data_IF_022680349960
#
_entry.id   IF_022680349960
#
_cell.length_a   1.000
_cell.length_b   1.000
_cell.length_c   1.000
_cell.angle_alpha   90.00
_cell.angle_beta   90.00
_cell.angle_gamma   90.00
#
_symmetry.space_group_name_H-M   'P 1'
#
loop_
_entity.id
_entity.type
_entity.pdbx_description
1 polymer ?
#
# COMPACT_ATOMS: atom_id res chain seq x y z
N UNK A 1 -20.26 44.74 -32.55
CA UNK A 1 -19.41 44.36 -33.30
C UNK A 1 -18.73 43.43 -33.11
N UNK A 2 -18.08 42.04 -34.12
CA UNK A 2 -19.27 41.41 -34.95
C UNK A 2 -19.23 39.98 -34.75
N UNK A 3 -20.54 39.42 -34.85
CA UNK A 3 -20.24 37.83 -34.88
C UNK A 3 -19.58 37.31 -36.14
N UNK A 4 -19.04 36.08 -35.63
CA UNK A 4 -19.09 34.98 -37.05
C UNK A 4 -19.51 33.72 -36.62
N UNK A 5 -20.43 33.15 -37.32
CA UNK A 5 -21.28 31.94 -37.15
C UNK A 5 -20.80 31.19 -38.43
N UNK A 6 -20.13 30.07 -38.36
CA UNK A 6 -19.85 29.20 -39.06
C UNK A 6 -20.09 27.80 -38.77
N UNK A 7 -21.44 26.84 -39.05
CA UNK A 7 -21.81 26.45 -40.55
C UNK A 7 -22.00 24.83 -40.30
N UNK A 8 -23.31 24.89 -39.95
CA UNK A 8 -23.21 23.04 -39.82
C UNK A 8 -23.49 22.49 -41.29
N UNK A 9 -23.09 21.62 -41.52
CA UNK A 9 -23.35 20.34 -43.07
C UNK A 9 -24.01 19.62 -42.47
N UNK A 10 -24.79 19.01 -43.51
CA UNK A 10 -26.22 17.43 -43.55
C UNK A 10 -25.16 16.48 -43.89
N UNK A 11 -25.32 15.47 -43.37
CA UNK A 11 -24.73 13.92 -43.70
C UNK A 11 -25.92 13.58 -44.92
N UNK A 12 -24.81 13.21 -46.00
CA UNK A 12 -25.52 12.38 -47.22
C UNK A 12 -25.81 11.11 -46.79
N UNK A 13 -27.16 10.42 -47.12
CA UNK A 13 -28.25 9.11 -47.12
C UNK A 13 -27.39 9.13 -48.23
N UNK A 14 -26.72 7.73 -48.85
CA UNK A 14 -27.11 6.75 -49.84
C UNK A 14 -28.12 5.84 -49.55
N UNK A 15 -29.15 6.05 -49.95
CA UNK A 15 -29.98 4.45 -50.83
C UNK A 15 -29.48 3.89 -51.80
N UNK A 16 -29.14 2.68 -51.39
CA UNK A 16 -28.83 1.75 -52.46
C UNK A 16 -30.03 0.41 -52.58
N UNK A 17 -30.65 0.47 -53.46
CA UNK A 17 -31.82 -0.73 -53.35
C UNK A 17 -30.82 -1.74 -54.15
N UNK A 18 -31.18 -3.10 -53.83
CA UNK A 18 -30.36 -4.41 -54.30
C UNK A 18 -30.86 -5.35 -54.38
N UNK A 19 -31.36 -5.78 -55.76
CA UNK A 19 -32.29 -6.58 -56.09
C UNK A 19 -31.80 -7.99 -55.90
N UNK A 20 -33.06 -8.78 -55.39
CA UNK A 20 -32.75 -10.14 -55.33
C UNK A 20 -32.67 -11.42 -56.76
N UNK A 21 -31.62 -11.68 -56.52
CA UNK A 21 -31.39 -12.73 -57.49
C UNK A 21 -30.61 -14.21 -56.73
N UNK A 22 -31.34 -15.64 -56.88
CA UNK A 22 -31.11 -16.73 -56.53
C UNK A 22 -29.34 -16.63 -56.01
N UNK A 23 -29.21 -17.62 -55.61
CA UNK A 23 -27.85 -18.82 -55.64
C UNK A 23 -27.78 -19.07 -54.55
N UNK A 24 -28.26 -19.85 -54.24
CA UNK A 24 -27.90 -21.93 -53.21
C UNK A 24 -26.18 -21.89 -53.54
N UNK A 25 -25.67 -21.62 -52.62
CA UNK A 25 -24.19 -21.95 -52.00
C UNK A 25 -23.93 -22.37 -50.66
N UNK A 26 -24.39 -23.68 -50.33
CA UNK A 26 -24.00 -23.59 -48.83
C UNK A 26 -22.29 -23.34 -48.59
N UNK A 27 -21.76 -22.34 -48.17
CA UNK A 27 -20.63 -22.12 -47.35
C UNK A 27 -20.79 -22.50 -46.25
N UNK A 28 -20.17 -23.70 -45.61
CA UNK A 28 -20.33 -23.74 -44.23
C UNK A 28 -18.86 -22.91 -43.94
N UNK A 29 -19.26 -21.88 -43.29
CA UNK A 29 -18.16 -21.01 -42.15
C UNK A 29 -17.85 -22.18 -41.30
N UNK A 30 -16.74 -22.76 -41.30
CA UNK A 30 -16.25 -23.25 -39.72
C UNK A 30 -15.42 -22.56 -38.97
N UNK A 31 -16.55 -21.93 -38.29
CA UNK A 31 -16.03 -21.26 -37.00
C UNK A 31 -15.21 -21.91 -35.69
N UNK A 32 -13.78 -22.14 -36.67
CA UNK A 32 -13.23 -22.57 -35.59
C UNK A 32 -13.60 -22.16 -34.01
N UNK A 33 -13.82 -22.77 -33.40
CA UNK A 33 -13.82 -22.54 -31.68
C UNK A 33 -12.39 -22.56 -31.40
N UNK A 34 -11.41 -21.49 -31.27
CA UNK A 34 -10.32 -21.43 -31.07
C UNK A 34 -10.67 -21.15 -29.00
N UNK A 35 -10.25 -22.13 -28.62
CA UNK A 35 -10.22 -21.88 -27.20
C UNK A 35 -9.68 -21.16 -26.58
N UNK A 36 -9.90 -19.91 -26.45
CA UNK A 36 -9.07 -18.65 -25.20
C UNK A 36 -8.43 -19.61 -24.34
N UNK A 37 -7.19 -19.95 -24.34
CA UNK A 37 -6.21 -19.92 -23.33
C UNK A 37 -6.90 -18.70 -22.22
N UNK A 38 -7.11 -19.32 -20.99
CA UNK A 38 -7.16 -18.29 -19.50
C UNK A 38 -5.92 -17.41 -20.09
N UNK A 39 -6.46 -16.28 -20.03
CA UNK A 39 -5.06 -14.70 -20.19
C UNK A 39 -5.05 -14.91 -18.62
N UNK A 40 -3.41 -15.73 -18.12
CA UNK A 40 -2.97 -15.61 -17.48
C UNK A 40 -3.19 -14.19 -16.97
N UNK A 41 -3.71 -13.40 -16.46
CA UNK A 41 -3.36 -12.41 -15.44
C UNK A 41 -2.55 -12.01 -14.74
N UNK A 42 -1.51 -11.29 -15.41
CA UNK A 42 -0.21 -11.10 -15.11
C UNK A 42 -0.02 -10.92 -13.36
N UNK A 43 0.52 -11.72 -12.90
CA UNK A 43 0.42 -11.67 -11.26
C UNK A 43 1.56 -10.97 -10.54
N UNK A 44 0.85 -10.31 -9.37
CA UNK A 44 1.98 -9.39 -8.92
C UNK A 44 2.91 -9.88 -7.93
N UNK A 45 3.83 -9.36 -7.61
CA UNK A 45 4.60 -10.55 -6.51
C UNK A 45 5.18 -9.33 -5.96
N UNK A 46 4.85 -9.25 -4.46
CA UNK A 46 4.95 -8.59 -3.45
C UNK A 46 6.56 -9.38 -2.89
N UNK A 47 7.71 -8.69 -2.65
CA UNK A 47 9.08 -9.19 -2.32
C UNK A 47 9.76 -8.64 -0.86
N UNK A 48 10.08 -9.75 -0.29
CA UNK A 48 10.46 -8.91 1.08
C UNK A 48 10.13 -10.25 2.32
N UNK A 49 9.44 -9.22 3.43
CA UNK A 49 9.40 -10.44 4.70
C UNK A 49 8.29 -9.90 5.40
N UNK A 50 7.70 -10.75 6.13
CA UNK A 50 6.41 -10.17 6.74
C UNK A 50 6.88 -9.50 8.29
N UNK A 51 8.40 -9.49 8.99
CA UNK A 51 8.50 -8.53 10.23
C UNK A 51 8.56 -7.16 9.82
N UNK A 52 8.84 -6.89 8.25
CA UNK A 52 8.67 -5.33 7.78
C UNK A 52 7.70 -4.88 7.71
N UNK A 53 7.30 -3.84 8.55
CA UNK A 53 6.12 -3.01 8.81
C UNK A 53 5.74 -2.37 6.75
N UNK A 54 6.85 -2.09 6.46
CA UNK A 54 6.82 -1.04 4.84
C UNK A 54 5.94 -2.49 3.91
N UNK A 55 6.49 -3.52 4.18
CA UNK A 55 5.97 -4.70 3.04
C UNK A 55 4.76 -5.51 3.84
N UNK A 56 4.21 -4.62 5.28
CA UNK A 56 2.91 -5.27 5.66
C UNK A 56 2.07 -4.17 5.10
N UNK A 57 2.36 -2.65 5.00
CA UNK A 57 1.57 -1.74 4.52
C UNK A 57 1.22 -2.18 2.92
N UNK A 58 1.76 -2.88 2.32
CA UNK A 58 1.56 -3.20 0.75
C UNK A 58 0.62 -4.48 0.80
N UNK A 59 1.10 -5.51 1.72
CA UNK A 59 0.48 -6.69 1.97
C UNK A 59 -1.31 -6.66 2.49
N UNK A 60 -1.53 -5.49 3.19
CA UNK A 60 -3.06 -5.12 3.48
C UNK A 60 -3.65 -4.51 2.22
N UNK A 61 -3.00 -3.63 1.67
CA UNK A 61 -3.44 -2.72 0.36
C UNK A 61 -3.37 -4.09 -0.67
N UNK A 62 -2.99 -5.10 -1.04
CA UNK A 62 -3.47 -6.29 -1.49
C UNK A 62 -4.59 -7.13 -1.60
N UNK A 63 -4.31 -7.44 0.12
CA UNK A 63 -5.43 -8.10 0.67
C UNK A 63 -7.08 -7.43 0.65
N UNK A 64 -6.81 -6.12 1.16
CA UNK A 64 -7.93 -5.40 1.58
C UNK A 64 -8.63 -5.40 -0.30
N UNK A 65 -7.97 -5.42 -1.09
CA UNK A 65 -8.56 -4.84 -2.71
C UNK A 65 -9.33 -6.52 -3.30
N UNK A 66 -8.70 -7.56 -2.63
CA UNK A 66 -8.96 -8.61 -3.12
C UNK A 66 -7.85 -9.11 -4.23
N UNK A 67 -6.99 -8.58 -4.29
CA UNK A 67 -6.30 -9.10 -5.92
C UNK A 67 -5.33 -10.25 -5.22
N UNK A 68 -4.73 -11.35 -6.81
CA UNK A 68 -4.17 -12.23 -6.11
C UNK A 68 -2.75 -11.82 -6.52
N UNK A 69 -1.81 -12.36 -5.58
CA UNK A 69 -0.69 -11.86 -5.81
C UNK A 69 0.10 -13.18 -5.37
N UNK A 70 1.66 -12.96 -5.25
CA UNK A 70 2.91 -14.23 -4.38
C UNK A 70 3.57 -13.37 -4.14
N UNK A 71 4.22 -14.19 -2.88
CA UNK A 71 4.76 -13.80 -1.55
C UNK A 71 6.28 -14.47 -2.21
N UNK A 72 7.37 -13.59 -2.35
CA UNK A 72 8.76 -13.83 -2.48
C UNK A 72 9.47 -13.54 -1.76
N UNK A 73 10.23 -14.10 -0.77
CA UNK A 73 11.40 -13.91 0.59
C UNK A 73 12.56 -13.19 -0.16
N UNK A 74 12.27 -12.05 0.43
CA UNK A 74 13.72 -11.36 -0.20
C UNK A 74 14.26 -10.59 1.36
N UNK A 75 15.67 -10.34 1.84
CA UNK A 75 16.30 -10.14 2.58
C UNK A 75 16.91 -8.56 2.77
N UNK A 76 17.23 -7.51 3.21
CA UNK A 76 17.70 -6.81 3.08
C UNK A 76 19.24 -6.90 2.51
N UNK A 77 19.92 -6.16 2.02
CA UNK A 77 20.79 -6.33 1.35
C UNK A 77 21.39 -7.26 0.70
N UNK A 78 20.43 -8.21 0.47
CA UNK A 78 20.47 -9.56 -0.55
C UNK A 78 19.24 -9.64 -1.67
N UNK A 79 19.07 -8.41 -1.73
CA UNK A 79 18.67 -8.05 -2.85
C UNK A 79 18.77 -7.32 -4.42
N UNK A 80 18.31 -7.88 -5.56
CA UNK A 80 19.06 -7.51 -6.86
C UNK A 80 18.87 -5.88 -6.41
N UNK A 81 20.50 -5.46 -7.18
CA UNK A 81 19.94 -3.83 -6.94
C UNK A 81 19.65 -3.32 -8.15
N UNK A 82 19.14 -4.40 -9.63
CA UNK A 82 18.57 -3.89 -10.85
C UNK A 82 17.08 -3.66 -10.15
N UNK A 83 16.44 -4.12 -9.31
CA UNK A 83 15.18 -4.57 -8.70
C UNK A 83 14.95 -2.84 -7.65
N UNK A 84 15.82 -2.95 -6.65
CA UNK A 84 15.73 -1.80 -5.24
C UNK A 84 17.65 -1.72 -5.17
N UNK A 85 17.66 -0.25 -6.17
CA UNK A 85 19.08 0.46 -5.76
C UNK A 85 19.50 0.37 -4.68
N UNK A 86 19.02 0.37 -3.60
CA UNK A 86 19.10 0.83 -1.65
C UNK A 86 19.04 -0.62 -1.10
N UNK A 87 18.76 -1.71 -2.04
CA UNK A 87 18.80 -3.16 -1.00
C UNK A 87 17.72 -3.10 -0.10
N UNK A 88 16.58 -2.28 -0.22
CA UNK A 88 15.73 -2.25 0.73
C UNK A 88 14.37 -2.90 -0.10
N UNK A 89 13.46 -3.79 1.28
CA UNK A 89 12.53 -4.31 1.02
C UNK A 89 11.47 -3.60 1.74
N UNK A 90 9.68 -3.64 1.10
CA UNK A 90 9.66 -4.13 -0.20
C UNK A 90 10.07 -3.94 -1.70
N UNK A 91 9.58 -4.50 -2.21
CA UNK A 91 9.46 -4.11 -3.72
C UNK A 91 8.85 -5.09 -4.41
N UNK A 92 7.85 -4.35 -5.22
CA UNK A 92 6.79 -5.25 -6.18
C UNK A 92 7.04 -5.27 -7.21
N UNK A 93 7.15 -6.65 -7.65
CA UNK A 93 7.20 -7.00 -9.39
C UNK A 93 6.11 -6.78 -9.78
N UNK A 94 5.58 -6.31 -11.12
CA UNK A 94 4.71 -6.12 -12.31
C UNK A 94 4.68 -6.70 -13.30
N UNK A 95 3.69 -6.80 -14.29
CA UNK A 95 3.99 -7.14 -15.52
C UNK A 95 5.16 -6.22 -16.51
N UNK A 96 4.85 -4.88 -16.18
CA UNK A 96 5.61 -4.08 -16.70
C UNK A 96 6.95 -3.38 -16.01
N UNK A 97 7.48 -3.98 -15.11
CA UNK A 97 8.63 -4.12 -14.52
C UNK A 97 8.53 -4.06 -13.13
N UNK A 98 9.69 -3.46 -11.74
CA UNK A 98 9.67 -3.54 -10.41
C UNK A 98 9.31 -2.16 -10.06
N UNK A 99 8.49 -1.88 -8.93
CA UNK A 99 8.62 -0.95 -8.16
C UNK A 99 9.04 -1.37 -6.62
N UNK A 100 9.76 0.23 -6.57
CA UNK A 100 10.34 0.93 -5.58
C UNK A 100 9.66 1.35 -4.34
N UNK A 101 9.73 2.03 -3.30
CA UNK A 101 8.93 2.31 -2.19
C UNK A 101 7.28 2.21 -1.91
N UNK A 102 6.73 1.69 -0.61
CA UNK A 102 5.79 1.41 -0.17
C UNK A 102 4.87 2.46 -0.69
N UNK A 103 5.02 3.54 -0.68
CA UNK A 103 3.91 4.47 -0.75
C UNK A 103 3.55 4.23 -2.64
N UNK A 104 4.65 4.22 -3.34
CA UNK A 104 4.33 4.50 -4.75
C UNK A 104 3.78 2.68 -4.95
N UNK A 105 4.16 1.90 -4.63
CA UNK A 105 3.21 0.51 -4.77
C UNK A 105 2.17 0.37 -4.62
N UNK A 106 1.62 0.85 -3.49
CA UNK A 106 0.10 0.92 -2.91
C UNK A 106 -0.46 2.55 -4.22
N UNK A 107 0.23 3.53 -4.19
CA UNK A 107 -0.48 4.07 -5.55
C UNK A 107 -0.90 3.61 -6.82
N UNK A 108 0.38 2.72 -6.94
CA UNK A 108 0.18 1.81 -8.33
C UNK A 108 -1.13 0.91 -8.33
N UNK A 109 -0.86 0.24 -6.91
CA UNK A 109 -1.91 -0.94 -6.55
C UNK A 109 -3.39 -0.12 -6.63
N UNK A 110 -3.70 1.70 -6.26
CA UNK A 110 -4.39 2.04 -6.64
C UNK A 110 -5.08 2.40 -7.19
N UNK A 111 -4.57 2.80 -8.46
CA UNK A 111 -4.62 3.65 -9.90
C UNK A 111 -4.80 1.98 -10.93
N UNK A 112 -4.21 1.08 -10.53
CA UNK A 112 -4.03 0.10 -11.62
C UNK A 112 -5.32 -0.75 -11.60
N UNK A 113 -5.88 -1.15 -9.65
CA UNK A 113 -6.91 -1.67 -9.46
C UNK A 113 -8.36 -0.82 -8.91
N UNK A 114 -8.67 0.27 -9.42
CA UNK A 114 -9.28 1.64 -8.36
C UNK A 114 -10.66 0.83 -7.46
N UNK A 115 -10.88 -0.78 -8.14
CA UNK A 115 -12.24 -1.12 -6.88
C UNK A 115 -11.54 -2.55 -6.74
N UNK A 116 -12.12 -2.74 -5.10
CA UNK A 116 -12.69 -1.59 -4.29
C UNK A 116 -11.67 -0.76 -4.01
N UNK A 117 -12.26 0.52 -4.23
CA UNK A 117 -11.24 1.94 -3.70
C UNK A 117 -10.83 2.00 -2.07
N UNK A 118 -9.77 2.30 -1.96
CA UNK A 118 -8.60 2.55 -0.67
C UNK A 118 -8.45 3.71 -0.47
N UNK A 119 -9.14 4.88 -1.66
CA UNK A 119 -8.60 6.27 -1.57
C UNK A 119 -10.33 6.94 -1.95
N UNK A 120 -10.41 7.41 -1.61
CA UNK A 120 -11.34 8.46 -1.67
C UNK A 120 -11.75 8.95 -3.17
N UNK A 121 -12.80 9.12 -3.88
CA UNK A 121 -12.64 9.43 -5.24
C UNK A 121 -12.66 11.25 -5.66
N UNK A 122 -12.90 11.82 -4.51
CA UNK A 122 -12.83 13.29 -4.71
C UNK A 122 -10.91 13.35 -4.18
N UNK A 123 -10.79 14.08 -5.23
CA UNK A 123 -8.99 14.62 -4.95
C UNK A 123 -8.69 14.76 -3.97
N UNK A 124 -9.41 16.22 -3.15
CA UNK A 124 -8.59 16.52 -1.97
C UNK A 124 -8.80 16.17 -0.75
N UNK A 125 -10.20 14.96 -0.84
CA UNK A 125 -10.10 14.51 -0.16
C UNK A 125 -9.14 13.01 -0.16
N UNK A 126 -8.62 12.37 -1.04
CA UNK A 126 -7.60 11.26 -1.31
C UNK A 126 -5.80 11.90 -1.10
N UNK A 127 -6.01 13.18 -1.76
CA UNK A 127 -5.29 13.57 -0.56
C UNK A 127 -4.62 14.14 0.90
N UNK A 128 -5.70 14.40 1.48
CA UNK A 128 -5.68 14.59 3.12
C UNK A 128 -5.29 13.10 3.87
N UNK A 129 -5.63 11.83 2.78
CA UNK A 129 -5.27 10.67 3.14
C UNK A 129 -3.79 10.66 3.10
N UNK A 130 -3.34 10.77 1.65
CA UNK A 130 -1.84 10.78 1.46
C UNK A 130 -0.92 11.70 2.28
N UNK A 131 -1.82 12.45 2.64
CA UNK A 131 -1.12 13.38 3.73
C UNK A 131 -0.81 12.78 5.02
N UNK A 132 -1.59 12.16 5.47
CA UNK A 132 -1.60 11.09 7.09
C UNK A 132 -0.55 10.41 6.88
N UNK A 133 -0.63 9.35 5.30
CA UNK A 133 0.33 8.48 5.24
C UNK A 133 1.85 9.00 5.40
N UNK A 134 1.89 9.95 4.42
CA UNK A 134 3.02 10.76 4.47
C UNK A 134 3.86 11.40 5.20
N UNK A 135 2.63 11.49 6.88
CA UNK A 135 3.23 12.01 8.04
C UNK A 135 3.32 11.24 8.96
N UNK A 136 3.09 9.57 9.15
CA UNK A 136 3.12 9.26 9.90
C UNK A 136 4.55 8.43 9.45
N UNK A 137 4.85 8.15 7.88
CA UNK A 137 6.48 7.55 7.63
C UNK A 137 7.10 8.64 7.89
N UNK A 138 7.45 10.13 7.37
CA UNK A 138 8.28 10.57 7.73
C UNK A 138 8.46 11.26 8.82
N UNK A 139 7.82 11.40 9.78
CA UNK A 139 7.63 12.20 10.91
C UNK A 139 7.39 11.66 12.21
N UNK A 140 6.84 10.28 12.33
CA UNK A 140 6.66 9.10 13.03
C UNK A 140 7.52 8.23 12.40
N UNK A 141 7.20 7.48 11.36
CA UNK A 141 8.05 5.70 12.00
C UNK A 141 9.71 6.48 11.65
N UNK A 142 10.23 7.25 10.71
CA UNK A 142 11.13 7.47 10.20
C UNK A 142 11.87 8.15 11.28
N UNK A 143 11.52 8.89 12.39
CA UNK A 143 12.45 9.44 13.55
C UNK A 143 12.33 8.60 14.92
N UNK A 144 11.24 7.37 15.01
CA UNK A 144 11.28 6.53 15.85
C UNK A 144 12.17 5.33 15.48
N UNK A 145 12.25 4.94 13.86
CA UNK A 145 13.14 3.90 13.31
C UNK A 145 14.99 4.35 13.94
N UNK A 146 15.07 5.51 14.26
CA UNK A 146 16.21 5.56 15.31
C UNK A 146 16.19 5.37 16.45
N UNK A 147 15.59 4.39 16.95
CA UNK A 147 15.11 4.09 18.11
C UNK A 147 15.29 2.37 18.15
N UNK A 148 15.02 2.07 17.10
CA UNK A 148 14.66 0.56 16.46
C UNK A 148 16.22 -0.30 16.92
N UNK A 149 17.34 0.01 16.55
CA UNK A 149 18.42 -0.69 17.09
C UNK A 149 18.92 -0.94 18.37
N UNK A 150 18.37 -0.03 19.10
CA UNK A 150 18.00 -0.18 20.87
C UNK A 150 17.13 -1.07 21.18
N UNK A 151 15.96 -0.56 20.63
CA UNK A 151 14.69 -1.07 21.18
C UNK A 151 14.66 -2.50 20.29
N UNK A 152 14.57 -2.87 19.28
CA UNK A 152 14.64 -4.11 19.04
C UNK A 152 15.58 -5.25 18.18
N UNK A 153 16.75 -4.43 18.37
CA UNK A 153 17.99 -5.60 17.99
C UNK A 153 19.30 -5.60 18.77
N UNK A 154 18.78 -5.13 20.15
CA UNK A 154 20.15 -5.04 21.03
C UNK A 154 21.55 -4.41 20.63
N UNK A 155 20.78 -3.68 20.39
CA UNK A 155 22.12 -2.30 19.74
C UNK A 155 21.94 -1.25 20.49
N UNK A 156 22.69 -0.10 20.59
CA UNK A 156 22.74 1.02 21.97
C UNK A 156 22.81 1.88 20.90
N UNK A 157 21.94 3.26 21.50
CA UNK A 157 21.68 4.09 20.61
C UNK A 157 22.28 5.27 21.52
N UNK A 158 22.68 6.54 21.27
CA UNK A 158 23.28 7.43 22.44
C UNK A 158 22.29 8.20 23.29
N UNK A 159 22.82 9.06 24.23
CA UNK A 159 21.81 9.73 24.91
C UNK A 159 21.50 10.89 24.15
N UNK A 160 22.33 11.51 23.33
CA UNK A 160 21.91 12.94 22.96
C UNK A 160 21.19 12.37 21.90
N UNK A 161 21.12 11.18 20.96
CA UNK A 161 20.04 11.15 19.98
C UNK A 161 18.76 10.42 20.61
N UNK A 162 18.85 10.07 22.24
CA UNK A 162 17.36 9.59 21.74
C UNK A 162 16.87 10.46 22.65
N UNK A 163 17.30 11.40 23.53
CA UNK A 163 16.65 12.46 23.80
C UNK A 163 16.42 13.97 22.31
N UNK A 164 17.19 14.10 21.47
CA UNK A 164 16.88 14.21 19.92
C UNK A 164 15.25 13.79 19.45
N UNK A 165 15.64 12.63 19.10
CA UNK A 165 14.37 11.78 18.75
C UNK A 165 13.26 11.70 19.73
N UNK A 166 13.26 11.96 21.14
CA UNK A 166 12.27 12.04 21.76
C UNK A 166 11.32 13.41 21.91
N UNK A 167 12.38 14.37 22.17
CA UNK A 167 11.90 15.94 21.80
C UNK A 167 10.63 15.58 20.15
N UNK A 168 11.12 15.27 19.60
CA UNK A 168 11.07 15.29 17.57
C UNK A 168 9.75 14.61 18.00
N UNK A 169 9.67 13.19 18.25
CA UNK A 169 8.83 12.89 18.29
C UNK A 169 7.19 12.98 19.02
N UNK A 170 7.55 13.44 20.14
CA UNK A 170 6.51 14.45 21.11
C UNK A 170 5.90 15.35 20.67
N UNK A 171 6.80 16.08 19.74
CA UNK A 171 6.07 17.62 18.61
C UNK A 171 5.22 16.99 17.95
N UNK A 172 5.60 15.59 16.71
CA UNK A 172 5.29 15.67 16.12
C UNK A 172 4.18 14.37 15.73
N UNK A 173 4.10 13.63 17.54
CA UNK A 173 2.98 12.84 17.77
C UNK A 173 1.76 13.76 18.01
N UNK A 174 1.78 15.14 18.86
CA UNK A 174 0.98 16.18 19.05
C UNK A 174 -0.12 16.75 17.80
N UNK A 175 1.10 17.36 16.59
CA UNK A 175 0.39 17.19 14.97
C UNK A 175 -0.44 16.23 14.24
N UNK A 176 -0.04 14.74 14.61
CA UNK A 176 -0.28 13.99 14.42
C UNK A 176 -1.82 14.22 14.89
N UNK A 177 -2.23 14.27 15.83
CA UNK A 177 -3.06 14.20 16.53
C UNK A 177 -4.26 15.22 15.72
N UNK A 178 -3.63 15.97 15.45
CA UNK A 178 -4.44 17.34 14.97
C UNK A 178 -4.87 16.85 13.62
N UNK A 179 -4.33 15.38 12.89
CA UNK A 179 -4.70 15.76 11.64
C UNK A 179 -5.09 14.03 11.38
N UNK A 180 -4.55 12.94 12.14
CA UNK A 180 -5.68 11.74 12.52
C UNK A 180 -7.09 12.13 13.18
N UNK A 181 -7.96 11.67 12.41
CA UNK A 181 -9.78 11.03 13.21
C UNK A 181 -9.96 10.43 13.94
N UNK A 182 -9.58 8.97 13.71
CA UNK A 182 -9.90 7.85 14.72
C UNK A 182 -11.11 7.53 14.44
N UNK A 183 -12.09 7.93 14.04
CA UNK A 183 -13.61 7.62 13.77
C UNK A 183 -14.56 7.04 12.70
N UNK A 184 -14.45 6.05 12.24
CA UNK A 184 -13.71 4.46 13.54
C UNK A 184 -12.52 4.38 12.69
N UNK A 185 -12.18 4.91 11.68
CA UNK A 185 -10.56 4.61 10.55
C UNK A 185 -9.94 6.17 10.75
N UNK A 186 -8.32 5.35 11.17
CA UNK A 186 -7.40 6.94 10.99
C UNK A 186 -7.77 8.47 10.17
N UNK A 187 -8.21 7.90 8.73
CA UNK A 187 -8.45 9.69 7.83
C UNK A 187 -10.60 9.82 7.68
N UNK A 188 -10.82 8.93 9.08
CA UNK A 188 -12.26 9.25 9.40
C UNK A 188 -13.24 7.93 9.35
N UNK A 189 -14.01 8.39 8.26
CA UNK A 189 -15.49 6.93 8.30
C UNK A 189 -15.45 5.68 7.34
N UNK A 190 -14.19 5.74 6.88
CA UNK A 190 -14.13 4.76 5.70
C UNK A 190 -12.48 4.01 5.72
N UNK A 191 -12.30 2.59 5.56
CA UNK A 191 -10.89 2.12 5.81
C UNK A 191 -10.09 3.10 4.42
N UNK A 192 -9.03 2.97 4.45
CA UNK A 192 -8.13 3.38 3.13
C UNK A 192 -6.69 3.24 3.48
N UNK A 193 -5.45 3.53 2.49
CA UNK A 193 -3.98 3.24 2.35
C UNK A 193 -3.70 3.91 3.68
N UNK A 194 -4.07 4.81 4.51
CA UNK A 194 -3.95 5.52 5.33
C UNK A 194 -3.77 4.52 6.30
N UNK A 195 -5.21 3.52 6.57
CA UNK A 195 -5.52 2.49 7.33
C UNK A 195 -4.32 1.35 7.70
N UNK A 196 -3.77 1.24 6.28
CA UNK A 196 -2.76 0.53 6.14
C UNK A 196 -1.42 0.69 6.35
N UNK A 197 -0.75 2.34 6.32
CA UNK A 197 0.15 2.13 7.10
C UNK A 197 0.17 2.40 9.01
N UNK A 198 -1.30 3.04 9.34
CA UNK A 198 -1.51 2.91 10.41
C UNK A 198 -1.28 1.79 11.22
N UNK A 199 -1.75 0.47 10.67
CA UNK A 199 -1.89 -0.68 11.96
C UNK A 199 -0.63 -1.08 11.75
N UNK A 200 0.43 -1.20 10.76
CA UNK A 200 1.76 -1.44 10.79
C UNK A 200 2.76 -0.67 11.31
N UNK A 201 2.34 0.81 11.43
CA UNK A 201 3.40 1.87 12.12
C UNK A 201 3.38 2.24 13.58
N UNK A 202 1.92 2.36 13.77
CA UNK A 202 1.74 3.04 15.09
C UNK A 202 2.11 1.83 16.42
N UNK A 203 1.70 0.28 16.23
CA UNK A 203 2.35 -0.42 17.34
C UNK A 203 4.17 -0.71 17.44
N UNK A 204 4.59 -0.63 15.95
CA UNK A 204 6.25 -0.06 16.39
C UNK A 204 7.07 0.81 17.02
N UNK A 205 5.81 2.22 16.53
CA UNK A 205 6.12 3.49 17.45
C UNK A 205 6.18 3.95 18.77
N UNK A 206 5.05 2.78 19.52
CA UNK A 206 4.53 2.65 20.53
C UNK A 206 5.01 1.82 21.07
N UNK A 207 5.53 0.45 20.83
CA UNK A 207 6.59 -0.41 21.24
C UNK A 207 7.71 0.13 21.86
N UNK A 208 8.64 1.01 20.54
CA UNK A 208 9.98 1.22 20.87
C UNK A 208 10.34 2.65 21.83
N UNK A 209 8.92 3.58 21.73
CA UNK A 209 8.95 4.47 22.67
C UNK A 209 8.76 3.91 24.22
N UNK A 210 7.77 3.14 24.65
CA UNK A 210 7.82 2.42 25.83
C UNK A 210 8.76 1.44 26.02
N UNK A 211 9.61 1.17 25.46
CA UNK A 211 10.91 0.60 25.58
C UNK A 211 12.09 1.41 25.90
N UNK A 212 12.08 2.40 24.91
CA UNK A 212 13.47 3.82 25.33
C UNK A 212 12.93 4.49 26.70
N UNK A 213 11.87 4.87 26.83
CA UNK A 213 11.77 6.08 27.49
C UNK A 213 10.98 5.24 28.57
N UNK A 214 10.20 3.75 28.63
CA UNK A 214 9.57 3.52 29.97
C UNK A 214 7.73 3.84 29.66
N UNK A 215 7.36 4.51 28.80
CA UNK A 215 5.99 5.69 28.42
C UNK A 215 5.45 5.28 27.21
N UNK A 216 3.99 4.99 26.87
CA UNK A 216 3.73 4.91 25.46
C UNK A 216 3.48 6.78 24.48
N UNK A 217 4.38 7.36 24.11
CA UNK A 217 4.05 8.38 23.65
C UNK A 217 3.27 8.85 22.53
N UNK A 218 2.09 7.57 22.25
CA UNK A 218 0.86 7.45 21.37
C UNK A 218 -0.19 7.44 22.54
N UNK A 219 -0.15 7.73 23.99
CA UNK A 219 -1.02 6.74 25.18
C UNK A 219 -1.86 8.08 24.97
N UNK A 220 -2.23 8.94 24.54
CA UNK A 220 -2.68 10.40 24.16
C UNK A 220 -3.58 10.37 23.24
N UNK A 221 -3.50 9.36 22.47
CA UNK A 221 -4.46 9.36 20.90
C UNK A 221 -5.10 8.17 21.51
N UNK A 222 -6.29 7.93 20.54
CA UNK A 222 -6.90 6.98 20.96
C UNK A 222 -6.84 6.03 19.89
N UNK A 223 -5.46 5.46 19.92
CA UNK A 223 -4.07 4.61 19.04
C UNK A 223 -5.02 3.16 19.46
N UNK A 224 -4.64 3.33 20.85
CA UNK A 224 -4.94 1.78 21.28
C UNK A 224 -6.61 1.13 21.08
N UNK A 225 -7.56 1.71 20.89
CA UNK A 225 -8.94 1.17 21.07
C UNK A 225 -9.16 1.17 19.59
N UNK A 226 -8.30 2.36 18.31
CA UNK A 226 -7.98 2.13 17.09
C UNK A 226 -7.71 0.38 16.60
N UNK A 227 -6.27 0.41 17.46
CA UNK A 227 -5.69 -0.87 16.91
C UNK A 227 -6.52 -2.20 17.31
N UNK A 228 -7.10 -1.90 18.24
CA UNK A 228 -8.06 -3.18 18.98
C UNK A 228 -9.06 -3.43 17.87
N UNK A 229 -10.05 -2.51 17.31
CA UNK A 229 -10.85 -2.60 16.28
C UNK A 229 -10.75 -3.04 14.93
N UNK A 230 -9.04 -2.44 14.76
CA UNK A 230 -8.51 -2.98 13.40
C UNK A 230 -7.90 -4.81 13.28
N UNK A 231 -7.33 -4.89 14.69
CA UNK A 231 -6.73 -6.74 14.87
C UNK A 231 -8.55 -7.36 14.73
N UNK A 232 -9.47 -6.84 15.22
CA UNK A 232 -10.81 -7.58 14.18
C UNK A 232 -10.94 -8.03 12.92
N UNK A 233 -9.97 -7.45 12.06
CA UNK A 233 -10.16 -7.41 10.46
C UNK A 233 -9.63 -8.70 9.84
N UNK A 234 -10.33 -9.60 9.22
CA UNK A 234 -9.73 -10.72 8.96
C UNK A 234 -8.22 -10.58 8.14
N UNK A 235 -8.19 -9.29 7.28
CA UNK A 235 -6.54 -9.23 7.03
C UNK A 235 -5.59 -8.72 7.81
N UNK A 236 -6.46 -7.86 8.69
CA UNK A 236 -4.92 -7.31 9.72
C UNK A 236 -4.80 -8.81 10.78
N UNK A 237 -5.63 -9.59 11.12
CA UNK A 237 -5.18 -11.08 11.64
C UNK A 237 -4.29 -11.98 10.90
N UNK A 238 -5.03 -11.76 9.53
CA UNK A 238 -3.75 -12.56 8.60
C UNK A 238 -1.70 -12.04 8.86
N UNK A 239 -2.06 -10.58 8.89
CA UNK A 239 -0.78 -10.13 8.34
C UNK A 239 -0.15 -10.03 9.84
N UNK A 240 -0.40 -9.81 10.88
CA UNK A 240 -0.11 -10.23 11.89
C UNK A 240 0.44 -11.59 12.70
N UNK A 241 -0.24 -12.62 12.13
CA UNK A 241 0.12 -14.08 11.86
C UNK A 241 1.68 -14.06 11.77
N UNK A 242 1.35 -13.66 9.88
CA UNK A 242 2.77 -13.69 9.43
C UNK A 242 3.84 -12.93 9.68
N UNK A 243 3.59 -11.68 10.46
CA UNK A 243 4.23 -11.04 11.30
C UNK A 243 5.03 -11.83 12.17
N UNK A 244 4.54 -12.58 13.31
CA UNK A 244 4.74 -13.36 14.82
C UNK A 244 5.54 -14.00 13.73
N UNK A 245 5.38 -14.91 12.57
CA UNK A 245 6.23 -15.91 12.18
C UNK A 245 7.89 -15.74 11.86
N UNK A 246 7.24 -14.67 11.02
CA UNK A 246 8.78 -13.70 10.40
C UNK A 246 9.60 -13.49 11.17
N UNK A 247 8.86 -12.28 12.21
CA UNK A 247 10.05 -12.05 13.08
C UNK A 247 11.05 -13.09 13.96
N UNK A 248 10.03 -14.49 14.53
CA UNK A 248 10.87 -15.34 15.16
C UNK A 248 11.95 -15.62 13.60
N UNK A 249 11.70 -15.88 12.47
CA UNK A 249 12.54 -16.35 11.57
C UNK A 249 13.78 -15.37 11.61
N UNK A 250 13.37 -13.87 11.34
CA UNK A 250 14.39 -12.93 11.44
C UNK A 250 15.33 -13.00 12.97
N UNK A 251 14.65 -13.22 13.43
CA UNK A 251 15.57 -13.13 14.80
C UNK A 251 16.42 -14.31 14.97
N UNK A 252 16.15 -15.43 14.37
CA UNK A 252 17.01 -16.65 14.34
C UNK A 252 18.31 -16.37 13.43
N UNK A 253 18.19 -15.81 12.45
CA UNK A 253 19.01 -15.37 11.43
C UNK A 253 20.45 -14.44 11.93
N UNK A 254 19.89 -13.44 13.31
CA UNK A 254 20.82 -12.80 13.95
C UNK A 254 22.12 -13.59 14.29
N UNK A 255 23.36 -13.66 14.17
CA UNK A 255 24.45 -14.09 14.76
C UNK A 255 23.76 -14.24 16.55
N UNK A 256 24.25 -15.58 17.11
CA UNK A 256 24.35 -15.10 18.58
C UNK A 256 25.07 -14.32 19.16
N UNK A 257 25.40 -13.73 19.79
CA UNK A 257 25.86 -12.57 20.49
C UNK A 257 26.86 -13.04 21.89
#
# INVERSE_FOLDING_TARGET
MTALIVGCQPAMALTGVICATDFAGALAYDVGFHPTTPETTPMLTLCGFSASNYYNKVKLALLEKGLPFTEERAWVGETDPSATPLGKVPYLRTPQGTLCESAVMTDYIEAAHPQPALLPADPFAAAKVRELITFMELHLELVARNLYPQAFFGGTVSESAREKVGAQLEKNIAAFGQLAKFSPFVAGDSFTLADCAAIVHLPLISAATKIIYGRDYLADLPVRDYLARMAERPHVQRVNADRKTSTAEMLARQPKR
#
